data_IF_251570675924
#
_entry.id   IF_251570675924
#
_cell.length_a   1.000
_cell.length_b   1.000
_cell.length_c   1.000
_cell.angle_alpha   90.00
_cell.angle_beta   90.00
_cell.angle_gamma   90.00
#
_symmetry.space_group_name_H-M   'P 1'
#
loop_
_entity.id
_entity.type
_entity.pdbx_description
1 polymer ?
#
# COMPACT_ATOMS: atom_id res chain seq x y z
N UNK A 1 -4.69 -17.98 -12.35
CA UNK A 1 -3.29 -16.60 -12.15
C UNK A 1 -3.22 -16.37 -11.19
N UNK A 2 -2.27 -15.35 -10.06
CA UNK A 2 -2.39 -15.11 -9.34
C UNK A 2 -1.60 -13.58 -8.79
N UNK A 3 -2.84 -13.07 -7.94
CA UNK A 3 -2.97 -11.80 -8.03
C UNK A 3 -2.97 -11.04 -6.90
N UNK A 4 -2.45 -9.72 -6.43
CA UNK A 4 -2.25 -8.61 -5.08
C UNK A 4 -2.71 -7.97 -6.04
N UNK A 5 -3.93 -7.02 -4.97
CA UNK A 5 -4.57 -5.72 -5.09
C UNK A 5 -4.57 -4.88 -4.25
N UNK A 6 -4.49 -3.48 -4.53
CA UNK A 6 -4.14 -2.35 -3.24
C UNK A 6 -5.00 -1.46 -3.74
N UNK A 7 -6.16 -0.84 -2.92
CA UNK A 7 -6.56 0.37 -2.60
C UNK A 7 -6.22 1.12 -0.84
N UNK A 8 -6.02 2.34 -1.25
CA UNK A 8 -5.87 2.71 -0.14
C UNK A 8 -6.43 4.20 0.03
N UNK A 9 -7.31 4.13 1.15
CA UNK A 9 -8.58 4.96 1.93
C UNK A 9 -8.27 5.29 2.94
N UNK A 10 -6.83 7.03 3.07
CA UNK A 10 -7.51 7.58 4.19
C UNK A 10 -8.43 8.48 4.54
N UNK A 11 -9.39 8.45 5.47
CA UNK A 11 -10.54 8.93 6.42
C UNK A 11 -10.36 9.57 6.92
N UNK A 12 -8.89 10.12 7.88
CA UNK A 12 -8.82 11.00 8.65
C UNK A 12 -8.19 12.26 8.28
N UNK A 13 -7.43 12.30 7.15
CA UNK A 13 -7.06 13.34 6.05
C UNK A 13 -7.78 13.37 4.72
N UNK A 14 -7.69 14.40 4.16
CA UNK A 14 -8.18 14.59 2.95
C UNK A 14 -7.33 14.08 1.66
N UNK A 15 -6.23 13.57 2.21
CA UNK A 15 -5.53 12.94 1.38
C UNK A 15 -5.23 11.20 1.07
N UNK A 16 -5.95 11.14 1.41
CA UNK A 16 -6.92 9.22 0.83
C UNK A 16 -6.59 9.15 -0.83
N UNK A 17 -6.18 8.27 -1.58
CA UNK A 17 -5.93 7.73 -2.75
C UNK A 17 -6.87 6.62 -3.10
N UNK A 18 -8.13 7.17 -3.58
CA UNK A 18 -8.66 5.90 -4.25
C UNK A 18 -8.37 5.49 -5.43
N UNK A 19 -7.39 5.93 -6.32
CA UNK A 19 -6.81 5.73 -7.53
C UNK A 19 -7.91 5.98 -8.93
N UNK A 20 -9.05 6.55 -8.57
CA UNK A 20 -10.09 6.90 -9.48
C UNK A 20 -9.11 8.46 -9.77
N UNK A 21 -10.02 8.57 -11.37
CA UNK A 21 -9.51 9.67 -12.28
C UNK A 21 -10.04 10.59 -11.74
N UNK A 22 -11.22 11.42 -11.24
CA UNK A 22 -11.57 12.20 -11.02
C UNK A 22 -11.23 13.07 -9.27
N UNK A 23 -10.39 11.66 -8.75
CA UNK A 23 -9.44 12.13 -7.56
C UNK A 23 -8.38 13.34 -7.80
N UNK A 24 -8.79 14.45 -7.09
CA UNK A 24 -7.67 15.42 -6.83
C UNK A 24 -6.02 14.79 -7.41
N UNK A 25 -5.32 15.15 -8.20
CA UNK A 25 -4.17 14.26 -8.22
C UNK A 25 -3.25 14.79 -7.16
N UNK A 26 -3.19 15.72 -6.56
CA UNK A 26 -2.88 16.19 -5.56
C UNK A 26 -2.22 15.47 -4.07
N UNK A 27 -4.06 14.85 -3.91
CA UNK A 27 -4.29 14.13 -3.25
C UNK A 27 -3.91 12.78 -2.76
N UNK A 28 -3.56 12.16 -4.38
CA UNK A 28 -2.71 10.95 -4.72
C UNK A 28 -2.37 10.89 -5.34
N UNK A 29 -0.62 11.77 -4.08
CA UNK A 29 0.62 10.96 -4.73
C UNK A 29 1.24 10.12 -4.17
N UNK A 30 2.02 9.13 -5.20
CA UNK A 30 2.23 7.40 -4.61
C UNK A 30 3.33 7.73 -5.43
N UNK A 31 4.66 7.16 -4.84
CA UNK A 31 6.03 6.64 -5.18
C UNK A 31 6.44 5.42 -5.69
N UNK A 32 6.77 4.71 -6.35
CA UNK A 32 7.39 3.44 -6.33
C UNK A 32 8.71 3.68 -5.93
N UNK A 33 9.47 2.79 -5.58
CA UNK A 33 11.27 2.96 -5.06
C UNK A 33 11.52 2.36 -6.42
N UNK A 34 12.58 2.99 -6.07
CA UNK A 34 13.49 2.50 -7.61
C UNK A 34 14.50 1.99 -7.83
N UNK A 35 14.83 1.08 -6.31
CA UNK A 35 15.65 0.00 -5.58
C UNK A 35 15.22 -1.11 -5.25
N UNK A 36 14.03 -1.53 -6.10
CA UNK A 36 13.31 -3.00 -6.11
C UNK A 36 12.98 -3.57 -6.56
N UNK A 37 13.12 -5.08 -7.67
CA UNK A 37 12.63 -5.84 -8.20
C UNK A 37 11.62 -5.17 -9.45
N UNK A 38 10.64 -4.67 -9.34
CA UNK A 38 9.07 -4.75 -10.20
C UNK A 38 8.29 -3.60 -9.35
N UNK A 39 7.14 -2.73 -10.57
CA UNK A 39 6.67 -1.91 -10.09
C UNK A 39 5.41 -2.81 -9.64
N UNK A 40 4.66 -1.64 -8.96
CA UNK A 40 2.86 -1.58 -9.04
C UNK A 40 2.60 -1.24 -9.98
N UNK A 41 1.57 -1.95 -10.45
CA UNK A 41 0.35 -1.18 -11.64
C UNK A 41 -0.57 -0.56 -11.38
N UNK A 42 -0.74 0.69 -11.34
CA UNK A 42 -2.32 0.89 -11.92
C UNK A 42 -2.76 0.61 -12.78
N UNK A 43 -3.79 -0.19 -12.16
CA UNK A 43 -5.36 -0.78 -13.25
C UNK A 43 -6.31 0.43 -12.73
N UNK A 44 -6.90 0.32 -13.95
CA UNK A 44 -8.26 1.14 -14.05
C UNK A 44 -9.06 0.18 -14.99
N UNK A 45 -10.20 -0.90 -14.15
CA UNK A 45 -11.12 -1.61 -15.17
C UNK A 45 -12.14 -1.09 -15.69
N UNK A 46 -12.50 0.37 -15.66
CA UNK A 46 -13.36 1.15 -16.52
C UNK A 46 -13.30 1.22 -17.90
N UNK A 47 -11.44 1.06 -17.98
CA UNK A 47 -11.11 1.43 -19.67
C UNK A 47 -10.60 0.23 -20.32
N UNK A 48 -10.61 -1.02 -19.56
CA UNK A 48 -10.45 -2.16 -20.72
C UNK A 48 -11.74 -2.62 -20.87
N UNK A 49 -11.89 -2.64 -22.20
CA UNK A 49 -13.18 -3.91 -23.85
C UNK A 49 -13.30 -5.20 -22.84
N UNK A 50 -12.12 -5.81 -22.27
CA UNK A 50 -12.20 -6.97 -22.26
C UNK A 50 -11.42 -7.44 -20.94
N UNK A 51 -12.39 -7.36 -19.80
CA UNK A 51 -11.85 -7.26 -18.41
C UNK A 51 -11.90 -9.25 -18.42
N UNK A 52 -10.54 -10.06 -17.99
CA UNK A 52 -10.22 -10.84 -17.15
C UNK A 52 -11.75 -11.45 -16.18
N UNK A 53 -12.02 -12.53 -16.21
CA UNK A 53 -13.09 -13.02 -14.50
C UNK A 53 -12.06 -12.82 -13.79
N UNK A 54 -10.59 -13.06 -13.69
CA UNK A 54 -9.74 -12.73 -12.30
C UNK A 54 -9.82 -11.55 -11.74
N UNK A 55 -9.74 -10.80 -12.73
CA UNK A 55 -10.13 -9.30 -11.75
C UNK A 55 -11.07 -8.59 -11.05
N UNK A 56 -11.15 -7.22 -10.37
CA UNK A 56 -12.52 -7.46 -9.88
C UNK A 56 -12.54 -5.70 -10.25
N UNK A 57 -14.13 -5.20 -10.71
CA UNK A 57 -13.97 -4.11 -11.25
C UNK A 57 -13.63 -3.24 -10.05
N UNK A 58 -13.33 -1.45 -10.67
CA UNK A 58 -12.58 -0.72 -9.34
C UNK A 58 -11.49 -0.24 -10.72
N UNK A 59 -10.67 1.00 -9.73
CA UNK A 59 -9.59 1.15 -9.44
C UNK A 59 -8.48 1.04 -8.48
N UNK A 60 -7.31 0.38 -8.99
CA UNK A 60 -6.91 0.09 -8.07
C UNK A 60 -4.94 -0.28 -8.44
N UNK A 61 -4.58 -0.42 -7.25
CA UNK A 61 -2.54 -0.59 -7.67
C UNK A 61 -2.97 -2.22 -7.96
N UNK A 62 -1.96 -2.83 -8.71
CA UNK A 62 -1.83 -4.26 -8.95
C UNK A 62 -0.31 -4.91 -9.26
N UNK A 63 -0.02 -5.65 -8.45
CA UNK A 63 1.15 -6.92 -9.19
C UNK A 63 0.53 -7.97 -9.82
N UNK A 64 0.90 -8.65 -10.62
CA UNK A 64 0.55 -9.76 -11.22
C UNK A 64 1.92 -10.91 -10.60
N UNK A 65 1.10 -11.30 -9.30
CA UNK A 65 2.53 -12.05 -8.76
C UNK A 65 3.03 -13.54 -9.33
N UNK A 66 2.23 -13.91 -10.32
CA UNK A 66 2.67 -14.77 -11.21
C UNK A 66 3.92 -14.77 -12.21
N UNK A 67 4.45 -13.55 -12.14
CA UNK A 67 5.24 -13.21 -13.00
C UNK A 67 6.76 -13.20 -11.84
N UNK A 68 6.73 -13.18 -10.75
CA UNK A 68 7.99 -13.15 -9.89
C UNK A 68 8.13 -14.15 -8.81
N UNK A 69 9.43 -14.26 -8.58
CA UNK A 69 9.64 -15.40 -7.65
C UNK A 69 9.91 -15.33 -6.13
N UNK A 70 10.17 -15.83 -5.01
CA UNK A 70 11.31 -16.17 -4.31
C UNK A 70 12.25 -14.93 -4.05
N UNK A 71 12.24 -14.08 -3.21
CA UNK A 71 13.30 -13.12 -2.81
C UNK A 71 13.01 -11.55 -3.39
N UNK A 72 12.21 -11.90 -4.84
CA UNK A 72 11.57 -10.56 -5.03
C UNK A 72 10.74 -9.53 -4.22
N UNK A 73 10.75 -8.18 -4.76
CA UNK A 73 10.40 -7.43 -3.83
C UNK A 73 9.70 -6.34 -4.91
N UNK A 74 8.45 -5.84 -4.29
CA UNK A 74 8.20 -3.93 -4.83
C UNK A 74 7.79 -3.19 -3.73
N UNK A 75 8.08 -1.89 -4.04
CA UNK A 75 7.75 -0.86 -2.52
C UNK A 75 6.66 0.21 -3.37
N UNK A 76 5.78 0.35 -2.93
CA UNK A 76 4.39 1.74 -2.94
C UNK A 76 5.00 2.63 -1.93
N UNK A 77 5.25 3.87 -2.03
CA UNK A 77 5.01 4.63 -1.02
C UNK A 77 3.94 5.87 -1.20
N UNK A 78 3.57 5.81 -0.02
CA UNK A 78 2.43 6.77 0.01
C UNK A 78 2.95 8.17 0.17
N UNK A 79 2.26 8.98 -0.22
CA UNK A 79 2.59 10.78 0.23
C UNK A 79 3.04 10.70 1.51
N UNK A 80 3.67 11.39 2.01
CA UNK A 80 4.25 11.83 3.53
C UNK A 80 2.56 12.33 4.79
N UNK A 81 2.43 11.74 5.13
CA UNK A 81 1.54 12.71 6.48
C UNK A 81 2.33 13.36 7.33
N UNK A 82 1.82 14.72 7.05
CA UNK A 82 2.83 15.82 8.32
C UNK A 82 1.90 16.54 9.51
N UNK A 83 1.90 15.04 10.34
CA UNK A 83 0.62 15.67 11.37
C UNK A 83 1.21 15.33 12.96
N UNK A 84 0.96 16.72 13.40
CA UNK A 84 1.74 16.25 14.98
C UNK A 84 0.73 15.30 15.96
N UNK A 85 -0.24 15.07 15.19
CA UNK A 85 -1.07 13.75 16.22
C UNK A 85 -1.41 12.38 15.82
N UNK A 86 -2.34 11.26 16.25
CA UNK A 86 -2.02 10.38 15.98
C UNK A 86 -3.17 10.09 14.85
N UNK A 87 -2.77 9.03 13.84
CA UNK A 87 -3.95 9.37 12.48
C UNK A 87 -4.05 8.20 11.92
N UNK A 88 -4.77 7.66 11.75
CA UNK A 88 -5.44 6.29 10.91
C UNK A 88 -5.03 6.44 9.39
N UNK A 89 -4.27 5.32 9.39
CA UNK A 89 -3.74 4.97 7.86
C UNK A 89 -4.79 3.29 7.75
N UNK A 90 -5.99 3.51 6.67
CA UNK A 90 -6.86 2.82 6.05
C UNK A 90 -6.35 2.76 4.98
N UNK A 91 -6.39 1.23 4.40
CA UNK A 91 -6.35 0.51 3.24
C UNK A 91 -6.97 -1.16 3.14
N UNK A 92 -7.74 -1.12 1.61
CA UNK A 92 -8.29 -2.02 1.34
C UNK A 92 -7.51 -3.15 0.59
N UNK A 93 -7.22 -4.54 0.58
CA UNK A 93 -6.23 -5.10 -0.14
C UNK A 93 -6.69 -6.11 -0.59
N UNK A 94 -6.06 -7.16 -1.54
CA UNK A 94 -7.11 -8.38 -2.41
C UNK A 94 -6.06 -9.67 -2.50
N UNK A 95 -5.92 -10.22 -1.88
CA UNK A 95 -4.61 -11.08 -2.34
C UNK A 95 -5.41 -12.68 -2.53
N UNK A 96 -5.09 -12.82 -3.52
CA UNK A 96 -5.82 -14.04 -4.39
C UNK A 96 -4.82 -14.74 -4.94
N UNK A 97 -5.07 -16.44 -5.30
CA UNK A 97 -4.49 -17.46 -6.49
C UNK A 97 -5.67 -18.40 -6.58
N UNK A 98 -5.77 -18.85 -7.85
CA UNK A 98 -6.77 -19.45 -8.61
C UNK A 98 -5.73 -20.89 -8.35
N UNK A 99 -4.11 -20.74 -8.84
CA UNK A 99 -3.71 -21.90 -9.00
C UNK A 99 -3.08 -22.78 -7.77
N UNK A 100 -3.21 -22.42 -6.14
CA UNK A 100 -2.95 -22.55 -5.24
C UNK A 100 -1.46 -21.99 -4.92
N UNK A 101 -0.97 -21.78 -6.05
CA UNK A 101 0.35 -21.08 -5.91
C UNK A 101 0.20 -19.69 -4.69
N UNK A 102 1.37 -19.58 -3.95
CA UNK A 102 1.32 -18.26 -2.86
C UNK A 102 1.20 -16.96 -3.85
N UNK A 103 0.06 -16.27 -3.65
CA UNK A 103 0.55 -14.45 -4.25
C UNK A 103 1.63 -14.11 -2.99
N UNK A 104 2.30 -14.69 -2.30
CA UNK A 104 3.34 -13.86 -1.66
C UNK A 104 2.97 -12.99 -0.64
N UNK A 105 3.87 -12.23 0.16
CA UNK A 105 3.21 -11.21 1.23
C UNK A 105 2.96 -9.87 0.92
N UNK A 106 2.10 -9.20 1.59
CA UNK A 106 1.69 -7.62 1.88
C UNK A 106 2.62 -6.98 3.29
N UNK A 107 3.48 -6.55 3.34
CA UNK A 107 4.00 -5.77 4.78
C UNK A 107 3.25 -4.34 4.10
N UNK A 108 3.56 -3.99 5.22
CA UNK A 108 3.09 -2.31 5.67
C UNK A 108 4.47 -1.92 6.55
N UNK A 109 5.13 -0.77 6.35
CA UNK A 109 6.02 -0.09 6.87
C UNK A 109 5.79 1.06 7.15
N UNK A 110 6.07 1.53 7.84
CA UNK A 110 5.69 3.13 8.48
C UNK A 110 7.28 3.52 8.87
N UNK A 111 7.79 4.71 8.13
CA UNK A 111 8.85 5.64 7.92
C UNK A 111 9.18 6.88 8.65
N UNK A 112 9.19 7.34 9.64
CA UNK A 112 9.30 8.83 10.71
C UNK A 112 10.28 9.68 9.62
N UNK A 113 10.26 11.07 9.70
CA UNK A 113 11.59 11.31 9.41
C UNK A 113 12.58 11.32 8.74
N UNK A 114 12.07 10.34 7.66
CA UNK A 114 13.44 10.21 6.48
C UNK A 114 14.22 9.23 7.13
N UNK A 115 14.11 8.24 8.47
CA UNK A 115 14.57 7.28 8.90
C UNK A 115 14.80 6.19 8.83
N UNK A 116 15.15 5.06 9.30
CA UNK A 116 15.07 3.54 8.57
C UNK A 116 13.87 2.94 8.45
N UNK A 117 13.53 1.90 7.65
CA UNK A 117 12.41 1.38 7.56
C UNK A 117 12.11 0.87 8.53
N UNK A 118 12.50 0.42 9.71
CA UNK A 118 12.23 -0.64 10.81
C UNK A 118 11.43 -1.75 10.47
N UNK A 119 10.97 -2.05 11.40
CA UNK A 119 10.31 -3.38 11.44
C UNK A 119 8.47 -3.38 10.64
N UNK A 120 8.03 -4.39 9.76
CA UNK A 120 7.00 -4.18 9.60
C UNK A 120 5.78 -3.75 10.62
N UNK A 121 4.71 -2.75 10.49
CA UNK A 121 3.50 -2.59 11.53
C UNK A 121 2.65 -3.43 11.01
N UNK A 122 2.22 -4.00 9.98
CA UNK A 122 1.59 -4.91 9.78
C UNK A 122 1.97 -5.64 8.65
N UNK A 123 1.50 -7.03 8.51
CA UNK A 123 2.03 -8.00 7.97
C UNK A 123 1.04 -9.08 7.12
N UNK A 124 0.24 -9.33 6.27
CA UNK A 124 -0.06 -10.40 5.79
C UNK A 124 0.44 -11.38 4.65
N UNK A 125 0.19 -12.75 4.91
CA UNK A 125 0.74 -13.93 3.53
C UNK A 125 -0.42 -14.92 3.25
N UNK A 126 -0.05 -15.13 1.54
CA UNK A 126 -0.72 -15.95 1.36
C UNK A 126 -1.99 -15.60 0.69
N UNK A 127 -3.00 -16.51 0.55
CA UNK A 127 -4.48 -15.97 -0.12
C UNK A 127 -4.95 -15.96 1.19
N UNK A 128 -6.00 -14.89 1.06
CA UNK A 128 -6.94 -14.57 1.74
C UNK A 128 -8.42 -14.63 1.41
N UNK A 129 -8.34 -15.67 0.45
CA UNK A 129 -9.90 -16.11 -0.39
C UNK A 129 -9.98 -14.66 -1.44
N UNK A 130 -11.04 -15.04 -2.20
CA UNK A 130 -11.56 -13.97 -3.76
C UNK A 130 -12.43 -12.76 -2.89
N UNK A 131 -12.06 -12.10 -1.94
CA UNK A 131 -12.55 -10.73 -1.45
C UNK A 131 -11.80 -9.97 -0.37
N UNK A 132 -12.28 -8.18 -0.96
CA UNK A 132 -11.54 -7.56 0.03
C UNK A 132 -11.51 -7.32 1.21
N UNK A 133 -10.05 -6.81 1.74
CA UNK A 133 -10.08 -7.11 3.17
C UNK A 133 -9.70 -5.43 3.25
N UNK A 134 -10.04 -4.76 4.70
CA UNK A 134 -9.68 -3.68 5.10
C UNK A 134 -8.86 -3.66 6.23
N UNK A 135 -7.97 -2.85 6.48
CA UNK A 135 -7.10 -2.53 7.07
C UNK A 135 -7.24 -1.54 7.61
N UNK A 136 -7.31 -0.65 9.05
CA UNK A 136 -7.19 0.47 9.80
C UNK A 136 -5.85 0.48 10.63
N UNK A 137 -4.82 0.79 10.73
CA UNK A 137 -3.67 1.01 11.47
C UNK A 137 -3.51 2.40 12.05
N UNK A 138 -3.31 2.59 13.44
CA UNK A 138 -3.28 3.61 14.13
C UNK A 138 -1.74 4.21 14.00
N UNK A 139 -1.06 4.73 13.35
CA UNK A 139 0.11 5.44 13.37
C UNK A 139 0.57 6.81 14.52
N UNK A 140 0.75 6.38 15.56
CA UNK A 140 1.52 7.40 16.27
C UNK A 140 2.89 7.61 16.33
N UNK A 141 3.11 9.02 15.97
CA UNK A 141 4.42 9.69 15.72
C UNK A 141 5.02 9.81 17.43
N UNK A 142 4.46 9.37 18.24
CA UNK A 142 5.25 9.02 19.76
C UNK A 142 6.16 7.87 20.58
N UNK A 143 6.16 7.03 19.01
CA UNK A 143 7.00 5.50 19.57
C UNK A 143 7.89 5.07 19.25
N UNK A 144 9.31 4.87 19.32
CA UNK A 144 9.96 5.62 20.75
C UNK A 144 10.70 6.36 20.21
N UNK A 145 10.83 7.57 21.63
CA UNK A 145 11.91 8.48 22.11
C UNK A 145 12.68 8.77 21.24
N UNK A 146 12.28 10.16 21.22
CA UNK A 146 13.15 11.26 21.64
C UNK A 146 12.42 12.76 21.41
N UNK A 147 12.15 13.02 22.82
CA UNK A 147 11.31 14.15 22.80
C UNK A 147 12.54 15.00 22.75
N UNK A 148 12.29 15.88 21.14
CA UNK A 148 13.36 16.67 20.75
C UNK A 148 12.28 18.11 20.67
N UNK A 149 12.05 18.93 21.73
CA UNK A 149 11.54 20.15 21.38
C UNK A 149 11.64 20.82 19.61
N UNK A 150 11.29 20.51 18.87
CA UNK A 150 11.41 21.21 17.73
C UNK A 150 10.39 20.92 16.91
N UNK A 151 9.84 22.76 16.57
CA UNK A 151 8.48 23.26 16.24
C UNK A 151 8.66 22.76 14.55
N UNK A 152 8.97 21.23 14.12
CA UNK A 152 8.93 20.86 12.71
C UNK A 152 7.73 19.84 13.03
N UNK A 153 6.93 19.87 11.48
CA UNK A 153 5.89 18.70 11.88
C UNK A 153 6.56 17.41 11.66
N UNK A 154 5.98 16.17 12.36
CA UNK A 154 6.88 14.89 11.50
C UNK A 154 6.28 14.27 10.17
N UNK A 155 6.65 14.37 9.40
CA UNK A 155 7.03 13.42 8.51
C UNK A 155 6.67 11.89 8.24
N UNK A 156 5.78 10.99 8.18
CA UNK A 156 5.51 10.27 8.28
C UNK A 156 5.37 9.37 6.98
N UNK A 157 5.85 8.97 6.28
CA UNK A 157 5.67 7.73 5.16
C UNK A 157 5.32 6.49 5.55
N UNK A 158 4.08 6.14 4.60
CA UNK A 158 3.77 4.69 4.83
C UNK A 158 4.34 4.29 3.39
N UNK A 159 4.74 2.81 3.66
CA UNK A 159 5.56 1.88 2.65
C UNK A 159 4.60 0.69 2.82
N UNK A 160 4.01 0.11 1.78
CA UNK A 160 3.55 -0.96 1.21
C UNK A 160 4.47 -1.36 0.45
N UNK A 161 4.75 -2.74 1.18
CA UNK A 161 5.80 -3.98 0.60
C UNK A 161 5.60 -5.38 0.12
N UNK A 162 5.30 -5.49 -1.57
CA UNK A 162 4.92 -6.64 -1.82
C UNK A 162 6.67 -7.02 -2.15
N UNK A 163 5.93 -8.87 -1.37
CA UNK A 163 7.46 -10.04 -1.36
C UNK A 163 6.78 -11.30 -1.35
N UNK A 164 7.90 -11.99 -2.09
CA UNK A 164 7.43 -13.48 -2.42
C UNK A 164 8.51 -14.15 -1.67
#
# INVERSE_FOLDING_TARGET
KTYSLLLTVCYLSPAGCTFEEDSDPSLCEYRQAQEDDFDWQLVRTYSWPHMTSDLIRGSYMLVNSSQYGAGQRAQLMLRPLSENDTHCVQFSYFLYSRDGHSPGGLNVYVRVNGGSRGNAVWNVSGSQGRQWHQVELAVSTFWPSEYQHHYSSLQCHTILQKSF
#
